data_IF_967435940941
#
_entry.id   IF_967435940941
#
_cell.length_a   1.000
_cell.length_b   1.000
_cell.length_c   1.000
_cell.angle_alpha   90.00
_cell.angle_beta   90.00
_cell.angle_gamma   90.00
#
_symmetry.space_group_name_H-M   'P 1'
#
loop_
_entity.id
_entity.type
_entity.pdbx_description
1 polymer ?
#
# COMPACT_ATOMS: atom_id res chain seq x y z
N UNK A 1 -1.24 2.44 35.36
CA UNK A 1 -2.08 3.10 34.86
C UNK A 1 -1.72 4.57 34.53
N UNK A 2 -0.61 4.33 33.32
CA UNK A 2 -0.06 5.50 32.79
C UNK A 2 -1.00 5.78 31.54
N UNK A 3 -1.50 6.75 31.58
CA UNK A 3 -1.98 7.67 30.05
C UNK A 3 -1.64 8.12 29.83
N UNK A 4 -0.29 7.91 29.15
CA UNK A 4 0.52 8.90 27.92
C UNK A 4 -0.38 9.64 26.94
N UNK A 5 -0.98 10.83 26.93
CA UNK A 5 -2.05 11.36 25.89
C UNK A 5 -0.61 11.61 24.94
N UNK A 6 -1.21 10.74 23.68
CA UNK A 6 -0.89 11.25 22.46
C UNK A 6 -1.74 11.39 21.18
N UNK A 7 -2.33 12.59 21.21
CA UNK A 7 -3.42 13.03 20.46
C UNK A 7 -2.33 13.53 18.95
N UNK A 8 -3.04 13.04 17.86
CA UNK A 8 -2.99 13.47 16.37
C UNK A 8 -1.42 13.36 15.58
N UNK A 9 -1.17 11.85 15.62
CA UNK A 9 0.28 11.59 14.99
C UNK A 9 -0.09 10.06 14.92
N UNK A 10 -0.93 9.52 14.51
CA UNK A 10 -1.19 8.17 13.55
C UNK A 10 -0.68 7.59 12.45
N UNK A 11 -0.67 8.71 11.37
CA UNK A 11 -0.46 8.59 10.40
C UNK A 11 0.85 8.62 9.34
N UNK A 12 1.61 9.07 9.78
CA UNK A 12 2.97 9.50 9.32
C UNK A 12 3.97 8.39 9.53
N UNK A 13 3.52 6.79 10.18
CA UNK A 13 5.08 6.05 9.74
C UNK A 13 5.59 5.94 8.06
N UNK A 14 6.38 5.73 8.29
CA UNK A 14 6.65 5.98 7.10
C UNK A 14 6.98 4.44 5.96
N UNK A 15 7.28 4.29 5.33
CA UNK A 15 7.25 2.81 4.78
C UNK A 15 8.72 1.58 5.14
N UNK A 16 9.14 2.33 5.79
CA UNK A 16 10.22 1.36 6.65
C UNK A 16 9.67 1.22 7.41
N UNK A 17 8.96 2.16 8.46
CA UNK A 17 8.84 2.24 9.99
C UNK A 17 7.62 1.52 9.96
N UNK A 18 7.17 1.37 9.38
CA UNK A 18 5.60 0.69 8.92
C UNK A 18 6.29 -1.06 8.67
N UNK A 19 7.31 -1.54 7.19
CA UNK A 19 7.61 -2.81 7.38
C UNK A 19 8.16 -3.23 8.57
N UNK A 20 9.29 -2.12 9.17
CA UNK A 20 10.02 -2.92 10.54
C UNK A 20 9.00 -3.40 11.76
N UNK A 21 7.59 -2.50 11.67
CA UNK A 21 6.69 -2.82 13.10
C UNK A 21 5.71 -3.69 12.76
N UNK A 22 5.33 -3.91 11.11
CA UNK A 22 4.70 -4.95 10.77
C UNK A 22 4.93 -6.44 10.29
N UNK A 23 6.23 -6.12 9.56
CA UNK A 23 6.53 -6.99 8.34
C UNK A 23 6.73 -6.50 7.08
N UNK A 24 7.00 -7.17 5.92
CA UNK A 24 7.36 -6.87 4.94
C UNK A 24 7.45 -8.32 4.24
N UNK A 25 7.67 -9.28 5.11
CA UNK A 25 7.68 -11.14 3.68
C UNK A 25 6.40 -11.41 3.41
N UNK A 26 6.44 -12.88 2.59
CA UNK A 26 5.96 -13.46 2.26
C UNK A 26 4.49 -13.98 3.08
N UNK A 27 4.51 -13.87 4.00
CA UNK A 27 3.39 -14.52 4.95
C UNK A 27 2.64 -13.56 5.13
N UNK A 28 1.32 -14.31 5.83
CA UNK A 28 0.29 -13.34 5.10
C UNK A 28 0.09 -12.18 6.58
N UNK A 29 0.52 -12.48 7.55
CA UNK A 29 1.27 -11.84 8.56
C UNK A 29 2.05 -11.00 8.36
N UNK A 30 3.25 -10.88 7.90
CA UNK A 30 4.04 -10.28 7.34
C UNK A 30 3.64 -9.09 6.25
N UNK A 31 2.55 -9.41 5.32
CA UNK A 31 2.53 -8.57 4.20
C UNK A 31 0.80 -7.88 3.86
N UNK A 32 -0.12 -8.88 4.23
CA UNK A 32 -1.33 -7.85 4.57
C UNK A 32 -1.50 -6.58 5.73
N UNK A 33 -0.47 -6.54 7.13
CA UNK A 33 -0.63 -4.97 7.68
C UNK A 33 0.00 -4.02 7.11
N UNK A 34 0.75 -4.44 6.25
CA UNK A 34 1.86 -3.18 5.99
C UNK A 34 1.07 -2.89 4.61
N UNK A 35 0.55 -3.60 3.52
CA UNK A 35 -0.27 -3.28 2.61
C UNK A 35 -1.61 -2.30 3.27
N UNK A 36 -2.37 -2.83 4.26
CA UNK A 36 -3.60 -2.23 4.71
C UNK A 36 -3.10 -0.76 4.82
N UNK A 37 -1.65 -0.79 5.76
CA UNK A 37 -1.45 0.50 6.44
C UNK A 37 -0.55 0.68 4.80
N UNK A 38 -0.51 0.77 3.91
CA UNK A 38 0.15 1.61 2.39
C UNK A 38 -1.41 2.10 2.04
N UNK A 39 -2.79 1.48 2.22
CA UNK A 39 -3.28 1.99 1.70
C UNK A 39 -3.95 3.06 2.56
N UNK A 40 -4.07 3.04 3.81
CA UNK A 40 -4.71 3.73 4.50
C UNK A 40 -4.14 4.84 4.55
N UNK A 41 -2.53 5.13 4.61
CA UNK A 41 -2.06 6.29 4.15
C UNK A 41 -1.91 7.10 2.79
N UNK A 42 -2.67 6.34 2.22
CA UNK A 42 -2.91 6.93 1.28
C UNK A 42 -4.22 6.51 0.40
N UNK A 43 -5.45 6.66 0.85
CA UNK A 43 -6.47 5.94 -0.05
C UNK A 43 -7.23 6.80 -1.26
N UNK A 44 -6.73 7.93 -1.23
CA UNK A 44 -7.39 9.08 -2.38
C UNK A 44 -6.43 8.48 -2.95
N UNK A 45 -5.28 8.54 -3.30
CA UNK A 45 -3.88 8.21 -4.03
C UNK A 45 -3.60 6.57 -4.33
N UNK A 46 -3.85 6.06 -5.53
CA UNK A 46 -3.80 4.42 -5.98
C UNK A 46 -2.04 4.47 -5.76
N UNK A 47 -1.20 5.86 -7.04
CA UNK A 47 -0.11 5.53 -7.40
C UNK A 47 0.84 5.80 -5.71
N UNK A 48 0.48 6.86 -4.83
CA UNK A 48 1.12 6.88 -3.84
C UNK A 48 1.00 5.40 -2.60
N UNK A 49 -0.57 4.84 -2.61
CA UNK A 49 -0.56 3.70 -1.89
C UNK A 49 0.75 2.56 -2.79
N UNK A 50 0.69 2.27 -4.00
CA UNK A 50 1.49 1.53 -4.52
C UNK A 50 2.82 2.07 -4.28
N UNK A 51 3.26 3.43 -4.56
CA UNK A 51 4.73 3.58 -3.76
C UNK A 51 5.04 3.62 -2.43
N UNK A 52 4.67 4.14 -1.33
CA UNK A 52 4.75 3.38 -0.06
C UNK A 52 4.82 2.07 -0.21
N UNK A 53 3.81 0.98 -0.65
CA UNK A 53 4.24 -0.03 -0.56
C UNK A 53 5.35 -0.99 -1.10
N UNK A 54 5.78 -0.47 -2.29
CA UNK A 54 7.31 -0.86 -2.72
C UNK A 54 8.17 -0.13 -1.75
N UNK A 55 8.42 1.00 -0.86
CA UNK A 55 8.85 1.51 -0.56
C UNK A 55 9.55 0.56 0.68
N UNK A 56 8.26 0.07 1.33
CA UNK A 56 8.20 -0.65 2.38
C UNK A 56 9.22 -1.84 2.19
N UNK A 57 9.73 -2.15 0.85
CA UNK A 57 10.68 -3.46 0.82
C UNK A 57 9.70 -4.79 1.32
N UNK A 58 10.78 -6.01 1.06
CA UNK A 58 10.73 -7.22 0.83
C UNK A 58 9.64 -7.74 -0.26
N UNK A 59 8.49 -8.16 0.33
CA UNK A 59 7.44 -8.91 -0.76
C UNK A 59 6.79 -8.11 -1.05
N UNK A 60 7.20 -6.64 -1.89
CA UNK A 60 6.67 -5.51 -2.72
C UNK A 60 5.61 -5.84 -3.16
N UNK A 61 5.85 -6.38 -4.27
CA UNK A 61 4.72 -6.83 -5.43
C UNK A 61 3.51 -7.49 -4.51
N UNK A 62 3.83 -8.26 -3.92
CA UNK A 62 2.27 -8.76 -3.02
C UNK A 62 1.62 -7.74 -2.09
N UNK A 63 2.68 -6.99 -1.27
CA UNK A 63 1.84 -5.56 -0.66
C UNK A 63 1.62 -5.09 -1.57
N UNK A 64 2.29 -4.52 -2.81
CA UNK A 64 1.54 -3.34 -3.42
C UNK A 64 0.51 -4.05 -4.32
N UNK A 65 0.27 -5.09 -4.70
CA UNK A 65 -0.43 -5.71 -5.22
C UNK A 65 -2.17 -5.29 -4.38
N UNK A 66 -1.65 -5.80 -3.14
CA UNK A 66 -3.02 -5.82 -2.11
C UNK A 66 -3.58 -4.32 -1.70
N UNK A 67 -2.47 -3.29 -1.68
CA UNK A 67 -2.31 -1.61 -1.23
C UNK A 67 -2.94 -1.34 -2.73
N UNK A 68 -2.89 -1.54 -3.76
CA UNK A 68 -3.29 -1.44 -5.27
C UNK A 68 -4.59 -1.41 -5.77
N UNK A 69 -5.07 -2.64 -4.87
CA UNK A 69 -6.63 -3.18 -4.97
C UNK A 69 -7.40 -2.73 -4.37
N UNK A 70 -6.76 -2.35 -3.01
CA UNK A 70 -7.98 -1.46 -2.23
C UNK A 70 -8.15 -0.11 -2.50
N UNK A 71 -6.96 0.66 -3.06
CA UNK A 71 -6.98 1.88 -3.43
C UNK A 71 -7.50 1.87 -4.68
N UNK A 72 -7.54 1.06 -5.79
CA UNK A 72 -8.29 0.95 -6.82
C UNK A 72 -10.05 0.76 -6.54
N UNK A 73 -9.89 -0.36 -6.13
CA UNK A 73 -11.31 -0.61 -5.64
C UNK A 73 -12.36 0.37 -4.81
N UNK A 74 -11.55 1.41 -4.19
CA UNK A 74 -12.19 2.89 -3.51
C UNK A 74 -12.24 3.82 -4.77
N UNK A 75 -11.43 3.76 -5.70
CA UNK A 75 -11.52 5.26 -6.51
C UNK A 75 -11.95 4.65 -7.96
N UNK A 76 -11.69 3.34 -8.26
CA UNK A 76 -12.35 3.39 -9.35
C UNK A 76 -10.84 2.86 -10.43
N UNK A 77 -10.81 2.33 -11.07
CA UNK A 77 -9.80 1.77 -12.55
C UNK A 77 -8.86 3.01 -13.25
N UNK A 78 -9.68 3.58 -13.42
CA UNK A 78 -9.44 4.86 -14.60
C UNK A 78 -8.07 5.88 -13.47
N UNK A 79 -8.11 5.66 -12.42
CA UNK A 79 -7.02 6.79 -11.33
C UNK A 79 -5.42 6.59 -12.04
N UNK A 80 -5.11 5.19 -12.31
CA UNK A 80 -3.99 4.51 -12.47
C UNK A 80 -3.60 5.37 -13.89
N UNK A 81 -2.05 6.09 -13.74
CA UNK A 81 -1.28 6.52 -14.57
C UNK A 81 -1.28 5.99 -16.33
N UNK A 82 -2.10 5.88 -17.42
CA UNK A 82 -2.47 5.31 -18.30
C UNK A 82 -0.96 4.38 -18.73
N UNK A 83 -0.01 5.38 -19.06
CA UNK A 83 1.08 4.46 -18.94
C UNK A 83 1.72 3.37 -18.06
N UNK A 84 1.06 3.35 -16.82
CA UNK A 84 1.54 2.19 -15.94
C UNK A 84 0.97 1.19 -16.77
N UNK A 85 -0.37 1.46 -17.20
CA UNK A 85 -0.96 0.20 -17.80
C UNK A 85 -0.70 -0.14 -18.69
N UNK A 86 -0.21 0.49 -19.82
CA UNK A 86 0.40 0.13 -20.77
C UNK A 86 1.38 -0.61 -21.20
N UNK A 87 2.11 -0.67 -19.93
CA UNK A 87 3.23 -1.48 -19.50
C UNK A 87 3.31 -2.85 -18.56
N UNK A 88 1.83 -3.37 -18.60
CA UNK A 88 1.77 -4.04 -17.96
C UNK A 88 1.37 -5.29 -18.81
N UNK A 89 2.39 -6.62 -18.92
CA UNK A 89 2.25 -7.40 -19.94
C UNK A 89 0.91 -8.16 -19.83
N UNK A 90 -0.29 -7.97 -19.15
CA UNK A 90 -1.64 -8.82 -19.73
C UNK A 90 -2.35 -7.37 -19.67
N UNK A 91 -2.24 -6.30 -19.93
CA UNK A 91 -2.70 -5.26 -20.30
C UNK A 91 -4.01 -5.56 -21.06
N UNK A 92 -3.94 -6.05 -22.50
CA UNK A 92 -5.15 -6.20 -23.24
C UNK A 92 -6.25 -7.23 -22.61
N UNK A 93 -5.68 -7.63 -21.33
CA UNK A 93 -6.86 -8.22 -20.46
C UNK A 93 -7.80 -7.84 -19.42
N UNK A 94 -7.58 -6.03 -19.43
CA UNK A 94 -8.36 -5.06 -18.51
C UNK A 94 -9.60 -4.77 -19.41
N UNK A 95 -9.91 -4.81 -20.49
CA UNK A 95 -10.77 -4.35 -21.57
C UNK A 95 -12.07 -5.19 -21.54
#
# INVERSE_FOLDING_TARGET
>A
MVISSSNSARNDAGPEQAAHALGNDAFALGSVPTALTAFLAHPDDVAQAIRYAIQAGGDANTIAAMAGTLAGARNGATILPRSWIERLEAAGRLA
#
